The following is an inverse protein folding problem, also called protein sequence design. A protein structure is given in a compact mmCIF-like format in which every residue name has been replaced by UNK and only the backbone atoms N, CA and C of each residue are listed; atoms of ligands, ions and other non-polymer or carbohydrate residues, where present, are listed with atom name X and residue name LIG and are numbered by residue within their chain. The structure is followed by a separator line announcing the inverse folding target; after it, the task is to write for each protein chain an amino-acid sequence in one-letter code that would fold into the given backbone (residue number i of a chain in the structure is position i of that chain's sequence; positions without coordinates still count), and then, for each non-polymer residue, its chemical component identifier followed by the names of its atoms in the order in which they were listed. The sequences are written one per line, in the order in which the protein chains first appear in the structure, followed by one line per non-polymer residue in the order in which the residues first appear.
data_IF_351009110386
#
_entry.id   IF_351009110386
#
_cell.length_a   1.000
_cell.length_b   1.000
_cell.length_c   1.000
_cell.angle_alpha   90.00
_cell.angle_beta   90.00
_cell.angle_gamma   90.00
#
_symmetry.space_group_name_H-M   'P 1'
#
loop_
_entity.id
_entity.type
_entity.pdbx_description
1 polymer ?
#
# COMPACT_ATOMS: atom_id res chain seq x y z
N UNK A 1 -39.70 15.99 2.89
CA UNK A 1 -38.24 16.29 3.32
C UNK A 1 -37.54 15.61 1.99
N UNK A 2 -38.01 15.72 0.55
CA UNK A 2 -37.39 15.85 -0.75
C UNK A 2 -36.79 16.96 -1.04
N UNK A 3 -36.80 17.96 -0.44
CA UNK A 3 -36.43 19.36 -0.88
C UNK A 3 -35.28 20.09 -0.22
N UNK A 4 -34.47 19.75 0.32
CA UNK A 4 -33.66 20.22 1.05
C UNK A 4 -31.87 19.24 0.13
N UNK A 5 -32.10 18.11 -0.55
CA UNK A 5 -31.41 17.19 -0.81
C UNK A 5 -30.98 18.17 -2.24
N UNK A 6 -32.22 18.83 -3.01
CA UNK A 6 -31.99 19.62 -4.11
C UNK A 6 -31.06 21.00 -3.77
N UNK A 7 -30.97 21.30 -3.30
CA UNK A 7 -30.80 22.69 -2.93
C UNK A 7 -28.91 22.89 -2.50
N UNK A 8 -28.47 21.44 -2.42
CA UNK A 8 -26.99 21.30 -2.09
C UNK A 8 -25.79 20.83 -3.62
N UNK A 9 -27.05 21.37 -4.88
CA UNK A 9 -26.45 20.80 -5.74
C UNK A 9 -25.53 21.73 -6.67
N UNK A 10 -25.28 22.95 -6.34
CA UNK A 10 -24.13 24.57 -6.28
C UNK A 10 -23.22 23.94 -5.06
N UNK A 11 -23.02 22.66 -5.35
CA UNK A 11 -21.56 21.93 -4.12
C UNK A 11 -20.33 23.34 -4.06
N UNK A 12 -20.52 23.67 -2.61
CA UNK A 12 -19.44 24.08 -1.80
C UNK A 12 -17.84 23.75 -2.09
N UNK A 13 -17.37 24.61 -3.53
CA UNK A 13 -15.95 24.10 -4.00
C UNK A 13 -14.84 24.12 -2.68
N UNK A 14 -14.95 24.27 -1.78
CA UNK A 14 -14.44 23.76 -0.21
C UNK A 14 -14.25 22.42 -0.31
N UNK A 15 -15.52 21.82 -0.10
CA UNK A 15 -15.39 20.49 -0.43
C UNK A 15 -15.28 19.60 -1.53
N UNK A 16 -15.32 19.81 -2.29
CA UNK A 16 -15.40 19.40 -3.98
C UNK A 16 -14.52 18.16 -4.02
N UNK A 17 -13.13 18.06 -3.51
CA UNK A 17 -12.11 17.06 -3.36
C UNK A 17 -12.77 15.86 -2.58
N UNK A 18 -12.78 16.21 -1.30
CA UNK A 18 -13.25 14.91 -0.39
C UNK A 18 -14.84 14.36 -1.05
N UNK A 19 -15.82 14.77 -1.08
CA UNK A 19 -16.97 14.69 -2.29
C UNK A 19 -16.98 13.30 -3.02
N UNK A 20 -15.57 14.19 -3.61
CA UNK A 20 -15.73 13.47 -5.31
C UNK A 20 -14.55 12.11 -5.50
N UNK A 21 -13.90 12.24 -4.71
CA UNK A 21 -13.18 10.99 -3.98
C UNK A 21 -13.85 10.39 -3.34
N UNK A 22 -14.77 10.18 -2.49
CA UNK A 22 -15.59 9.40 -1.84
C UNK A 22 -16.49 8.51 -2.61
N UNK A 23 -17.19 9.79 -3.38
CA UNK A 23 -18.05 8.82 -4.67
C UNK A 23 -17.70 8.45 -5.91
N UNK A 24 -16.23 8.63 -6.22
CA UNK A 24 -15.61 7.72 -7.01
C UNK A 24 -15.31 6.60 -6.43
N UNK A 25 -14.72 6.88 -5.44
CA UNK A 25 -14.38 4.93 -5.12
C UNK A 25 -15.64 4.45 -4.79
N UNK A 26 -16.69 4.56 -4.78
CA UNK A 26 -17.86 3.52 -4.79
C UNK A 26 -18.47 3.32 -6.01
N UNK A 27 -18.15 4.03 -6.41
CA UNK A 27 -18.53 3.85 -8.02
C UNK A 27 -17.61 2.96 -8.76
N UNK A 28 -16.34 3.33 -8.51
CA UNK A 28 -15.47 2.20 -8.76
C UNK A 28 -15.50 0.90 -7.60
N UNK A 29 -16.15 0.76 -6.86
CA UNK A 29 -15.75 -0.42 -6.11
C UNK A 29 -17.14 -1.46 -6.42
N UNK A 30 -18.38 -0.24 -7.13
CA UNK A 30 -19.35 -1.14 -7.52
C UNK A 30 -19.60 -1.40 -9.14
N UNK A 31 -18.98 -1.00 -9.23
CA UNK A 31 -18.45 -1.82 -11.27
C UNK A 31 -17.80 -2.39 -10.95
N UNK A 32 -16.97 -3.25 -10.37
CA UNK A 32 -15.97 -4.11 -10.30
C UNK A 32 -16.55 -5.38 -10.37
N UNK A 33 -16.62 -6.39 -11.46
CA UNK A 33 -16.99 -7.49 -11.57
C UNK A 33 -16.90 -8.78 -10.51
N UNK A 34 -16.17 -8.29 -9.32
CA UNK A 34 -15.13 -9.12 -8.45
C UNK A 34 -14.70 -8.46 -7.50
N UNK A 35 -15.59 -7.50 -7.36
CA UNK A 35 -15.48 -6.45 -6.24
C UNK A 35 -16.88 -6.54 -4.99
N UNK A 36 -16.48 -6.13 -4.02
CA UNK A 36 -16.90 -6.10 -2.86
C UNK A 36 -18.73 -6.03 -3.03
N UNK A 37 -19.30 -6.35 -1.80
CA UNK A 37 -21.00 -6.17 -1.92
C UNK A 37 -21.19 -5.07 -1.62
N UNK A 38 -22.46 -4.43 -2.40
CA UNK A 38 -22.87 -3.03 -2.27
C UNK A 38 -22.99 -2.71 -0.83
N UNK A 39 -23.48 -3.49 -0.23
CA UNK A 39 -24.20 -3.36 1.35
C UNK A 39 -22.32 -3.00 2.27
N UNK A 40 -20.88 -3.55 1.72
CA UNK A 40 -19.90 -2.99 2.50
C UNK A 40 -19.39 -1.92 1.79
N UNK A 41 -19.73 -1.58 0.48
CA UNK A 41 -20.07 -0.30 -0.13
C UNK A 41 -20.49 0.81 0.53
N UNK A 42 -21.33 0.35 0.67
CA UNK A 42 -22.74 1.32 1.83
C UNK A 42 -21.80 1.86 3.08
N UNK A 43 -21.96 0.94 3.74
CA UNK A 43 -21.74 1.19 5.27
C UNK A 43 -20.18 1.73 4.95
N UNK A 44 -19.49 1.61 3.95
CA UNK A 44 -18.25 2.00 4.24
C UNK A 44 -18.33 3.85 3.43
N UNK A 45 -18.79 4.08 2.67
CA UNK A 45 -19.44 5.33 2.15
C UNK A 45 -19.97 5.70 3.40
N UNK A 46 -20.84 5.20 4.69
CA UNK A 46 -21.43 6.00 5.70
C UNK A 46 -22.65 6.43 4.93
N UNK A 47 -23.20 5.45 3.91
CA UNK A 47 -24.59 5.48 3.39
C UNK A 47 -25.30 4.71 4.05
N UNK A 48 -26.92 4.98 4.73
CA UNK A 48 -27.45 4.22 5.17
C UNK A 48 -28.33 3.55 3.45
N UNK A 49 -28.38 2.02 3.91
CA UNK A 49 -28.85 0.80 3.00
C UNK A 49 -30.38 0.97 2.70
N UNK A 50 -31.44 1.27 4.58
CA UNK A 50 -32.38 1.35 4.54
C UNK A 50 -33.11 1.43 6.01
N UNK A 51 -34.30 1.55 6.37
CA UNK A 51 -35.07 1.59 7.48
C UNK A 51 -34.73 0.07 7.93
N UNK A 52 -35.36 -1.22 7.09
CA UNK A 52 -35.23 -2.70 7.41
C UNK A 52 -34.14 -3.17 6.71
N UNK A 53 -33.28 -2.83 5.72
CA UNK A 53 -32.01 -3.60 5.13
C UNK A 53 -30.77 -3.32 6.14
N UNK A 54 -31.24 -2.13 6.51
CA UNK A 54 -29.84 -1.67 7.82
C UNK A 54 -30.02 -2.70 8.86
N UNK A 55 -31.11 -3.15 9.36
CA UNK A 55 -31.25 -4.34 10.29
C UNK A 55 -30.92 -6.13 10.16
N UNK A 56 -30.70 -6.16 9.03
CA UNK A 56 -30.81 -7.27 8.21
C UNK A 56 -29.14 -7.90 7.53
N UNK A 57 -29.48 -6.80 6.18
CA UNK A 57 -28.10 -7.09 5.53
C UNK A 57 -26.66 -6.36 6.01
N UNK A 58 -25.47 -7.04 7.17
CA UNK A 58 -24.92 -6.84 7.59
C UNK A 58 -23.71 -6.56 6.15
N UNK A 59 -23.00 -5.61 6.46
CA UNK A 59 -21.43 -5.72 5.96
C UNK A 59 -20.68 -7.37 6.34
N UNK A 60 -20.00 -7.87 4.68
CA UNK A 60 -19.16 -8.81 4.89
C UNK A 60 -18.16 -8.66 5.65
N UNK A 61 -17.86 -9.98 6.05
CA UNK A 61 -17.18 -10.17 6.96
C UNK A 61 -15.13 -10.40 6.33
N UNK A 62 -14.76 -8.99 6.74
CA UNK A 62 -13.45 -8.59 5.84
C UNK A 62 -13.70 -7.69 4.98
N UNK A 63 -14.67 -7.58 4.25
CA UNK A 63 -15.52 -6.68 2.90
C UNK A 63 -14.74 -5.15 3.21
N UNK A 64 -14.75 -4.61 4.46
CA UNK A 64 -13.89 -3.22 4.01
C UNK A 64 -12.59 -3.38 4.21
N UNK A 65 -12.18 -4.13 4.73
CA UNK A 65 -10.57 -4.17 4.44
C UNK A 65 -10.58 -4.92 2.56
N UNK A 66 -11.12 -5.65 2.35
CA UNK A 66 -11.09 -5.88 1.15
C UNK A 66 -11.17 -4.38 -0.26
N UNK A 67 -12.37 -3.88 -0.12
CA UNK A 67 -12.49 -2.86 -0.37
C UNK A 67 -11.43 -1.36 -0.04
N UNK A 68 -11.46 -1.56 1.13
CA UNK A 68 -9.44 -0.54 1.49
C UNK A 68 -8.59 -1.01 0.56
N UNK A 69 -8.40 -2.35 0.23
CA UNK A 69 -7.02 -2.80 -0.64
C UNK A 69 -7.52 -2.42 -2.01
N UNK A 70 -8.68 -2.46 -2.79
CA UNK A 70 -8.92 -2.01 -3.99
C UNK A 70 -8.63 -0.65 -4.20
N UNK A 71 -9.25 0.39 -3.35
CA UNK A 71 -9.15 1.84 -3.07
C UNK A 71 -7.65 2.17 -3.03
N UNK A 72 -6.75 1.37 -2.39
CA UNK A 72 -5.53 1.59 -2.52
C UNK A 72 -4.84 1.63 -3.95
N UNK A 73 -5.45 1.13 -4.47
CA UNK A 73 -4.65 0.88 -6.23
C UNK A 73 -4.23 -0.93 -6.10
N UNK A 74 -4.46 -1.52 -4.81
CA UNK A 74 -4.25 -2.92 -4.99
C UNK A 74 -4.85 -3.39 -6.19
N UNK A 75 -3.80 -4.61 -7.12
CA UNK A 75 -4.69 -5.06 -8.13
C UNK A 75 -5.12 -6.61 -7.60
N UNK A 76 -6.40 -6.65 -7.50
CA UNK A 76 -7.32 -8.07 -7.43
C UNK A 76 -6.86 -9.33 -7.97
N UNK A 77 -6.42 -9.09 -9.54
CA UNK A 77 -6.05 -10.07 -9.81
C UNK A 77 -4.55 -10.77 -10.00
N UNK A 78 -4.43 -10.43 -8.65
CA UNK A 78 -2.54 -10.70 -8.88
C UNK A 78 -2.40 -11.13 -7.16
N UNK A 79 -1.52 -11.85 -7.39
CA UNK A 79 -0.74 -12.09 -5.37
C UNK A 79 -0.41 -11.15 -4.82
N UNK A 80 -0.26 -9.87 -5.35
CA UNK A 80 0.21 -9.12 -4.95
C UNK A 80 -0.93 -7.93 -4.34
N UNK A 81 -1.72 -8.33 -4.21
CA UNK A 81 -3.38 -7.64 -3.45
C UNK A 81 -2.98 -8.13 -2.29
N UNK A 82 -2.18 -9.03 -1.75
CA UNK A 82 -2.12 -9.73 0.01
C UNK A 82 -0.64 -8.38 -0.05
N UNK A 83 -0.17 -7.70 -0.08
CA UNK A 83 0.81 -6.70 -0.19
C UNK A 83 0.65 -6.19 0.96
N UNK A 84 1.85 -5.61 2.10
CA UNK A 84 1.37 -5.13 3.15
C UNK A 84 1.87 -3.70 3.03
N UNK A 85 1.35 -2.66 4.33
CA UNK A 85 2.21 -1.37 3.78
C UNK A 85 3.85 -1.57 3.92
N UNK A 86 4.88 -1.12 3.81
CA UNK A 86 5.90 -0.82 3.60
C UNK A 86 5.80 -0.28 5.27
N UNK A 87 7.16 -1.22 6.63
CA UNK A 87 7.07 -0.44 8.00
C UNK A 87 8.35 -1.03 8.21
N UNK A 88 8.78 -0.55 9.22
CA UNK A 88 9.79 -0.34 9.70
C UNK A 88 10.03 -2.16 10.38
N UNK A 89 11.60 -2.30 10.47
CA UNK A 89 12.00 -3.01 11.48
C UNK A 89 12.09 -2.54 12.98
N UNK A 90 12.27 -3.80 14.07
CA UNK A 90 12.56 -3.12 15.60
C UNK A 90 13.69 -1.99 15.55
N UNK A 91 14.70 -2.13 14.71
CA UNK A 91 16.17 -1.13 14.73
C UNK A 91 15.66 -0.15 13.81
N UNK A 92 15.01 0.06 12.73
CA UNK A 92 14.49 1.14 12.10
C UNK A 92 13.33 2.04 13.15
N UNK A 93 12.38 1.06 13.51
CA UNK A 93 11.78 2.14 14.62
C UNK A 93 12.61 2.77 15.91
N UNK A 94 13.64 1.86 16.54
CA UNK A 94 14.16 2.71 17.64
C UNK A 94 15.52 4.10 17.22
N UNK A 95 15.81 4.00 15.44
CA UNK A 95 16.64 4.96 15.50
C UNK A 95 15.42 5.96 14.95
N UNK A 96 14.43 5.80 14.38
CA UNK A 96 13.01 7.10 14.16
C UNK A 96 12.84 7.62 15.87
N UNK A 97 12.36 6.83 16.67
CA UNK A 97 12.67 7.24 18.17
C UNK A 97 13.16 8.29 18.33
N UNK A 98 14.95 7.90 18.71
CA UNK A 98 16.11 8.46 18.38
C UNK A 98 15.99 9.51 17.96
N UNK A 99 15.43 10.01 16.71
CA UNK A 99 15.38 11.55 15.99
C UNK A 99 14.38 12.27 16.68
N UNK A 100 12.94 11.62 17.09
CA UNK A 100 11.96 11.84 17.41
C UNK A 100 10.78 12.08 15.98
N UNK A 101 9.85 11.74 16.52
CA UNK A 101 8.70 12.26 15.64
C UNK A 101 8.26 12.88 14.73
N UNK A 102 8.24 14.32 15.87
CA UNK A 102 7.97 15.34 15.81
C UNK A 102 8.56 16.19 14.81
N UNK A 103 9.84 15.54 13.97
CA UNK A 103 10.78 16.18 13.15
C UNK A 103 10.84 15.45 12.13
N UNK A 104 9.63 14.39 11.87
CA UNK A 104 9.19 13.70 10.48
C UNK A 104 7.99 14.60 10.60
N UNK A 105 7.01 14.71 11.33
CA UNK A 105 6.04 15.28 11.37
C UNK A 105 5.47 16.15 12.11
N UNK A 106 5.19 17.36 11.69
CA UNK A 106 5.35 18.57 12.71
C UNK A 106 3.78 18.38 13.32
N UNK A 107 3.48 18.33 14.69
CA UNK A 107 2.49 18.11 15.87
C UNK A 107 2.47 16.69 15.72
N UNK A 108 3.02 15.59 15.97
CA UNK A 108 3.03 14.08 15.88
C UNK A 108 2.31 13.59 17.46
N UNK A 109 2.58 14.58 18.58
CA UNK A 109 2.29 14.26 19.86
C UNK A 109 0.65 14.57 19.68
N UNK A 110 0.23 15.99 19.37
CA UNK A 110 -0.83 15.85 19.49
C UNK A 110 -1.76 15.43 18.86
N UNK A 111 -1.34 14.63 17.86
CA UNK A 111 -2.30 13.30 17.16
C UNK A 111 -3.08 12.31 18.05
N UNK A 112 -4.16 11.67 17.78
CA UNK A 112 -4.98 10.74 19.02
C UNK A 112 -3.74 9.78 18.18
N UNK A 113 -3.77 8.79 19.54
CA UNK A 113 -2.93 7.24 19.44
C UNK A 113 -3.22 6.56 18.58
N UNK A 114 -4.41 6.39 18.05
CA UNK A 114 -4.68 5.46 16.51
C UNK A 114 -4.08 6.07 15.27
N UNK A 115 -4.15 7.36 15.65
CA UNK A 115 -3.50 8.27 13.97
C UNK A 115 -1.85 8.01 14.14
N UNK A 116 -1.09 8.06 15.09
CA UNK A 116 -0.06 8.16 15.44
C UNK A 116 0.57 6.83 15.26
N UNK A 117 -0.12 5.28 15.04
CA UNK A 117 0.13 4.21 15.04
C UNK A 117 -0.25 4.22 13.36
N UNK A 118 -0.60 5.23 12.43
CA UNK A 118 -0.71 4.91 11.12
C UNK A 118 0.58 6.02 10.14
N UNK A 119 1.05 6.62 11.09
CA UNK A 119 2.08 8.18 10.74
C UNK A 119 3.26 6.65 10.40
N UNK A 120 3.92 5.76 11.31
CA UNK A 120 4.47 4.96 11.07
C UNK A 120 4.76 4.27 9.99
N UNK A 121 3.37 3.82 8.92
CA UNK A 121 3.36 2.98 7.74
C UNK A 121 4.05 4.23 6.28
N UNK A 122 3.01 5.60 6.81
CA UNK A 122 2.74 6.84 5.87
C UNK A 122 4.49 7.33 5.92
N UNK A 123 5.54 7.07 7.09
CA UNK A 123 6.84 7.51 7.06
C UNK A 123 7.41 6.62 6.03
N UNK A 124 6.97 4.85 6.42
CA UNK A 124 8.08 3.86 5.65
C UNK A 124 7.65 4.25 4.29
N UNK A 125 6.29 4.53 3.82
CA UNK A 125 5.61 4.16 2.27
C UNK A 125 6.48 5.87 1.81
N UNK A 126 7.03 6.43 1.90
CA UNK A 126 7.30 7.87 1.72
C UNK A 126 8.81 7.72 1.54
N UNK A 127 9.47 6.99 2.17
CA UNK A 127 11.21 6.71 2.33
C UNK A 127 11.16 5.17 1.30
N UNK A 128 10.70 4.47 1.79
CA UNK A 128 10.86 3.62 0.64
C UNK A 128 10.46 3.28 -1.06
N UNK A 129 9.89 4.85 -1.38
CA UNK A 129 9.57 5.41 -2.70
C UNK A 129 10.29 6.50 -2.87
N UNK A 130 11.02 6.96 -2.01
CA UNK A 130 12.05 8.09 -1.78
C UNK A 130 13.19 7.98 -3.65
N UNK A 131 13.59 7.17 -4.14
CA UNK A 131 14.03 7.13 -5.29
C UNK A 131 12.96 7.30 -6.84
N UNK A 132 11.80 7.09 -6.28
CA UNK A 132 10.90 7.40 -7.42
C UNK A 132 10.59 8.89 -7.02
N UNK A 133 10.36 9.22 -5.85
CA UNK A 133 10.12 10.70 -5.74
C UNK A 133 11.01 11.53 -6.14
N UNK A 134 12.53 11.13 -5.82
CA UNK A 134 13.53 11.92 -6.79
C UNK A 134 13.48 12.25 -8.34
N UNK A 135 12.86 11.05 -8.63
CA UNK A 135 12.66 10.28 -10.51
C UNK A 135 11.54 11.50 -10.74
N UNK A 136 10.43 11.73 -10.20
CA UNK A 136 9.06 12.27 -10.25
C UNK A 136 9.06 13.83 -9.97
N UNK A 137 10.61 14.28 -9.16
CA UNK A 137 10.50 15.28 -8.18
C UNK A 137 12.22 16.00 -8.72
N UNK A 138 12.51 16.36 -9.83
CA UNK A 138 14.14 15.97 -9.80
C UNK A 138 14.60 17.72 -9.48
N UNK A 139 13.73 18.33 -9.19
CA UNK A 139 14.82 20.16 -8.94
C UNK A 139 14.60 20.41 -7.03
N UNK A 140 15.53 20.74 -6.73
CA UNK A 140 15.45 21.21 -5.37
C UNK A 140 14.32 21.94 -4.87
N UNK A 141 13.99 22.54 -6.14
CA UNK A 141 12.79 23.47 -5.39
C UNK A 141 11.34 23.03 -5.84
N UNK A 142 11.51 21.66 -6.17
CA UNK A 142 10.07 21.56 -5.87
C UNK A 142 9.42 21.57 -4.60
N UNK A 143 8.49 21.66 -4.34
CA UNK A 143 7.63 22.23 -3.05
C UNK A 143 7.74 20.87 -2.23
N UNK A 144 8.00 19.75 -2.65
CA UNK A 144 7.70 18.45 -1.96
C UNK A 144 9.19 18.28 -0.93
N UNK A 145 10.09 18.98 -1.56
CA UNK A 145 11.39 18.82 -0.78
C UNK A 145 11.24 20.02 0.09
N UNK A 146 10.71 21.10 0.48
CA UNK A 146 10.32 21.83 1.23
C UNK A 146 9.70 21.36 2.30
N UNK A 147 9.05 20.15 2.33
CA UNK A 147 8.50 19.39 3.84
C UNK A 147 9.96 19.39 5.01
N UNK A 148 9.96 19.84 6.26
CA UNK A 148 10.45 19.47 6.92
C UNK A 148 11.73 18.36 7.42
N UNK A 149 11.33 16.82 7.18
CA UNK A 149 11.58 16.14 7.31
C UNK A 149 12.64 15.67 6.47
N UNK A 150 12.65 16.27 5.35
CA UNK A 150 14.24 16.34 3.53
C UNK A 150 15.17 17.65 4.11
N UNK A 151 14.55 18.26 5.01
CA UNK A 151 15.42 19.52 5.62
C UNK A 151 16.24 19.52 6.95
N UNK A 152 16.06 17.92 7.80
CA UNK A 152 15.81 18.23 8.95
C UNK A 152 17.86 18.12 9.64
N UNK A 153 18.31 17.70 8.68
CA UNK A 153 19.53 17.66 8.65
C UNK A 153 21.21 18.02 8.00
N UNK A 154 20.05 19.26 7.30
CA UNK A 154 20.52 19.85 6.23
C UNK A 154 21.33 19.09 4.95
N UNK A 155 22.76 19.40 4.80
CA UNK A 155 23.17 19.11 3.41
C UNK A 155 23.21 16.94 3.84
N UNK A 156 23.07 16.93 5.47
CA UNK A 156 22.63 15.12 5.36
C UNK A 156 21.98 14.41 5.05
N UNK A 157 20.40 14.99 5.15
CA UNK A 157 19.13 14.83 5.60
C UNK A 157 18.87 13.64 4.86
N UNK A 158 19.32 13.99 3.14
CA UNK A 158 18.62 12.55 2.07
C UNK A 158 19.36 11.19 2.31
N UNK A 159 20.86 11.38 2.76
CA UNK A 159 21.93 10.17 3.36
C UNK A 159 21.01 10.02 4.67
N UNK A 160 20.84 10.42 5.81
CA UNK A 160 20.41 9.79 6.40
C UNK A 160 18.52 8.98 6.04
N UNK A 161 17.70 9.44 5.39
CA UNK A 161 16.73 8.69 5.12
C UNK A 161 16.79 8.11 4.00
N UNK A 162 17.82 7.95 3.42
CA UNK A 162 18.38 6.69 2.77
C UNK A 162 18.68 5.52 3.66
N UNK A 163 19.36 5.92 4.63
CA UNK A 163 20.09 4.91 5.69
C UNK A 163 18.58 3.97 6.43
N UNK A 164 17.77 5.20 6.75
CA UNK A 164 16.20 4.76 7.08
C UNK A 164 16.02 4.29 6.06
N UNK A 165 15.76 4.24 5.15
CA UNK A 165 15.31 3.23 4.20
C UNK A 165 15.52 1.59 4.60
N UNK A 166 16.83 1.43 4.79
CA UNK A 166 17.58 0.21 4.72
C UNK A 166 17.24 -0.59 5.75
N UNK A 167 16.59 -0.19 6.67
CA UNK A 167 15.30 -0.81 7.67
C UNK A 167 14.06 -0.81 7.48
N UNK A 168 13.36 -1.04 6.13
CA UNK A 168 12.15 -1.10 5.48
C UNK A 168 11.68 -2.42 5.34
N UNK A 169 10.95 -2.82 5.90
CA UNK A 169 10.49 -4.35 4.98
C UNK A 169 9.28 -4.28 4.61
N UNK A 170 9.35 -5.03 2.71
CA UNK A 170 8.12 -4.59 1.95
C UNK A 170 8.15 -6.00 1.86
N UNK A 171 6.95 -6.29 2.16
CA UNK A 171 6.61 -8.58 2.00
C UNK A 171 4.77 -8.21 1.57
N UNK A 172 4.39 -9.88 0.95
CA UNK A 172 3.35 -9.52 0.53
C UNK A 172 2.43 -10.59 2.08
N UNK A 173 1.62 -10.90 2.38
CA UNK A 173 0.59 -11.74 3.28
C UNK A 173 1.02 -12.10 4.75
N UNK A 174 2.30 -11.85 4.54
CA UNK A 174 2.37 -12.37 6.03
C UNK A 174 4.07 -11.93 6.10
N UNK A 175 4.16 -10.57 7.13
CA UNK A 175 5.74 -10.77 7.83
C UNK A 175 6.07 -11.65 8.82
N UNK A 176 7.16 -11.97 9.20
CA UNK A 176 8.00 -12.60 9.55
C UNK A 176 8.39 -11.91 10.92
N UNK A 177 9.05 -10.61 10.26
CA UNK A 177 9.99 -9.50 11.81
C UNK A 177 8.50 -9.26 12.62
N UNK A 178 7.36 -9.07 11.96
CA UNK A 178 6.55 -7.71 13.15
C UNK A 178 5.28 -9.19 13.41
N UNK A 179 5.30 -9.83 12.89
CA UNK A 179 3.76 -10.92 12.59
C UNK A 179 2.68 -10.33 11.73
N UNK A 180 2.70 -9.29 11.29
CA UNK A 180 1.86 -8.27 10.33
C UNK A 180 1.24 -9.30 9.08
N UNK A 181 0.10 -9.74 9.31
CA UNK A 181 -0.94 -10.42 8.54
C UNK A 181 -1.60 -9.31 7.66
N UNK A 182 -1.91 -10.28 6.16
CA UNK A 182 -2.83 -9.13 5.42
C UNK A 182 -4.26 -10.03 5.79
N UNK A 183 -4.54 -8.43 5.97
CA UNK A 183 -6.72 -8.65 6.13
C UNK A 183 -7.35 -8.35 4.82
N UNK A 184 -8.78 -8.74 4.72
CA UNK A 184 -9.32 -7.98 3.54
C UNK A 184 -8.88 -9.35 2.07
N UNK A 185 -8.06 -10.35 2.13
CA UNK A 185 -7.43 -11.01 0.70
C UNK A 185 -8.47 -12.29 0.68
N UNK A 186 -9.08 -11.79 -0.59
CA UNK A 186 -9.90 -13.57 -0.85
C UNK A 186 -8.83 -14.51 -0.63
N UNK A 187 -9.64 -15.47 -1.33
CA UNK A 187 -9.10 -16.98 -1.42
C UNK A 187 -8.49 -17.15 -2.79
N UNK A 188 -8.94 -16.32 -3.74
CA UNK A 188 -8.45 -16.36 -5.09
C UNK A 188 -6.89 -15.73 -5.15
N UNK A 189 -6.63 -14.77 -3.97
CA UNK A 189 -5.37 -14.21 -3.80
C UNK A 189 -4.03 -15.07 -3.62
N UNK A 190 -4.42 -15.72 -2.56
CA UNK A 190 -3.87 -17.38 -2.17
C UNK A 190 -3.76 -18.18 -2.98
N UNK A 191 -4.44 -18.55 -3.73
CA UNK A 191 -4.09 -19.33 -5.18
C UNK A 191 -3.35 -18.57 -6.14
N UNK A 192 -3.52 -17.46 -6.63
CA UNK A 192 -2.55 -16.96 -7.23
C UNK A 192 -1.53 -16.53 -6.64
N UNK A 193 -0.91 -16.40 -5.29
CA UNK A 193 0.22 -16.60 -4.90
C UNK A 193 1.03 -18.20 -5.32
N UNK A 194 0.18 -19.03 -5.00
CA UNK A 194 0.56 -20.47 -5.56
C UNK A 194 1.53 -20.53 -6.99
N UNK A 195 -0.18 -20.20 -7.54
CA UNK A 195 1.08 -20.07 -8.84
C UNK A 195 2.10 -19.04 -9.57
N UNK A 196 2.13 -18.32 -8.21
CA UNK A 196 3.26 -16.79 -8.72
C UNK A 196 4.71 -18.12 -8.02
N UNK A 197 4.63 -18.84 -7.25
CA UNK A 197 5.74 -19.17 -6.98
C UNK A 197 5.87 -20.58 -7.47
N UNK A 198 4.96 -21.37 -7.63
CA UNK A 198 4.90 -22.57 -8.52
C UNK A 198 5.66 -21.75 -10.04
N UNK A 199 5.63 -21.09 -10.61
CA UNK A 199 5.95 -20.16 -11.94
C UNK A 199 7.96 -19.84 -11.61
N UNK A 200 8.16 -19.36 -10.53
CA UNK A 200 9.39 -19.16 -10.22
C UNK A 200 10.49 -20.45 -10.14
N UNK A 201 9.32 -21.08 -9.38
CA UNK A 201 10.34 -22.83 -9.11
C UNK A 201 10.96 -23.10 -10.39
N UNK A 202 9.56 -23.27 -11.41
CA UNK A 202 10.10 -24.09 -12.90
C UNK A 202 10.58 -23.21 -13.70
N UNK A 203 11.21 -21.97 -13.20
CA UNK A 203 12.03 -21.27 -14.25
C UNK A 203 12.77 -21.01 -13.72
N UNK A 204 13.43 -21.62 -12.42
CA UNK A 204 14.58 -21.37 -11.69
C UNK A 204 15.18 -22.79 -12.62
N UNK A 205 14.31 -24.22 -11.89
CA UNK A 205 14.64 -25.35 -12.36
C UNK A 205 15.14 -25.29 -13.93
N UNK A 206 14.60 -24.91 -15.00
CA UNK A 206 15.08 -24.23 -16.27
C UNK A 206 16.06 -23.76 -16.41
N UNK A 207 16.70 -22.59 -15.63
CA UNK A 207 17.77 -22.01 -15.83
C UNK A 207 18.91 -22.95 -15.03
N UNK A 208 18.60 -23.24 -14.23
CA UNK A 208 19.69 -24.61 -13.79
C UNK A 208 19.86 -25.41 -14.87
N UNK A 209 18.75 -26.07 -15.28
CA UNK A 209 19.21 -27.19 -16.81
C UNK A 209 20.02 -26.82 -17.96
N UNK A 210 19.43 -25.43 -18.08
CA UNK A 210 20.21 -24.76 -19.09
C UNK A 210 21.60 -24.59 -18.73
N UNK A 211 21.94 -24.02 -17.74
CA UNK A 211 23.22 -23.66 -17.41
C UNK A 211 23.98 -25.16 -17.10
N UNK A 212 23.31 -26.03 -17.12
CA UNK A 212 24.17 -27.67 -16.84
C UNK A 212 24.55 -27.82 -18.34
N UNK A 213 23.63 -27.87 -19.10
CA UNK A 213 23.51 -28.14 -20.78
C UNK A 213 25.03 -26.78 -21.57
N UNK A 214 24.57 -25.95 -20.90
CA UNK A 214 25.92 -24.99 -21.28
C UNK A 214 27.18 -25.96 -20.95
N UNK A 215 27.34 -26.20 -19.45
CA UNK A 215 29.23 -26.36 -19.14
C UNK A 215 29.31 -27.78 -19.89
N UNK A 216 28.41 -28.77 -20.06
CA UNK A 216 28.18 -29.99 -20.69
C UNK A 216 28.85 -29.43 -22.50
N UNK A 217 28.52 -28.43 -23.05
CA UNK A 217 28.75 -28.22 -24.33
C UNK A 217 30.39 -27.88 -24.93
N UNK A 218 29.95 -26.31 -23.53
CA UNK A 218 31.33 -26.19 -23.35
C UNK A 218 32.28 -26.67 -23.26
N UNK A 219 32.47 -28.17 -22.30
CA UNK A 219 33.23 -29.34 -22.05
C UNK A 219 33.19 -30.49 -23.13
N UNK A 220 32.63 -30.38 -24.25
CA UNK A 220 32.70 -30.82 -25.41
C UNK A 220 33.31 -30.30 -26.32
N UNK A 221 32.73 -28.98 -26.64
CA UNK A 221 33.67 -28.30 -27.41
C UNK A 221 35.07 -28.04 -27.02
N UNK A 222 35.49 -28.01 -25.95
CA UNK A 222 37.30 -28.06 -25.43
C UNK A 222 37.66 -29.36 -25.79
N UNK A 223 36.68 -30.69 -26.12
CA UNK A 223 37.36 -31.77 -26.26
C UNK A 223 37.68 -32.41 -27.77
N UNK A 224 37.20 -30.93 -28.73
CA UNK A 224 37.12 -31.32 -30.46
C UNK A 224 38.32 -30.70 -31.07
N UNK A 225 39.14 -29.65 -30.50
CA UNK A 225 40.29 -28.84 -30.00
C UNK A 225 41.25 -29.91 -29.58
#
# INVERSE_FOLDING_TARGET
MASQAAKDQHGNLDNAGTHSLRKGGITHLLGMMDGPGAPTVYIRANWKIGETQDRYILGETGGDQFAGRILAGNDSGTADFAVLPPHFTTEGLKQIEEIGWERFISGYRSFPAGFQKCIRFFLASVLWHLPTLQEWFPHSNDDIWGIPMFGMFGQGSMARLMSLREHIIVCSHRCTHCGMSASGTPTKTEILKGMKDMRVEVRDAIKEEMKVIEEKMDVKMKAIE
#
